data_IF_100996376356
#
_entry.id   IF_100996376356
#
_cell.length_a   1.000
_cell.length_b   1.000
_cell.length_c   1.000
_cell.angle_alpha   90.00
_cell.angle_beta   90.00
_cell.angle_gamma   90.00
#
_symmetry.space_group_name_H-M   'P 1'
#
loop_
_entity.id
_entity.type
_entity.pdbx_description
1 polymer ?
#
# COMPACT_ATOMS: atom_id res chain seq x y z
N UNK A 1 0.51 -7.91 12.67
CA UNK A 1 -0.37 -8.03 11.77
C UNK A 1 -1.56 -8.67 11.92
N UNK A 2 -1.11 -10.18 12.52
CA UNK A 2 -2.58 -10.94 13.04
C UNK A 2 -3.69 -10.59 13.14
N UNK A 3 -3.56 -9.70 14.36
CA UNK A 3 -4.63 -9.22 15.33
C UNK A 3 -5.76 -8.29 14.33
N UNK A 4 -4.95 -7.86 13.35
CA UNK A 4 -6.04 -6.91 12.08
C UNK A 4 -6.71 -7.83 11.51
N UNK A 5 -6.02 -8.67 10.28
CA UNK A 5 -6.25 -9.34 9.78
C UNK A 5 -7.81 -10.55 10.10
N UNK A 6 -7.72 -10.89 11.36
CA UNK A 6 -8.54 -11.11 11.82
C UNK A 6 -9.75 -10.74 12.24
N UNK A 7 -10.08 -9.52 12.04
CA UNK A 7 -10.70 -8.55 12.50
C UNK A 7 -11.48 -8.16 10.63
N UNK A 8 -10.96 -8.38 10.03
CA UNK A 8 -11.56 -8.36 8.32
C UNK A 8 -12.99 -9.66 8.05
N UNK A 9 -13.99 -8.91 8.32
CA UNK A 9 -14.93 -9.63 7.38
C UNK A 9 -14.51 -10.44 6.18
N UNK A 10 -13.96 -11.29 5.24
CA UNK A 10 -13.67 -11.92 4.63
C UNK A 10 -15.28 -12.43 3.34
N UNK A 11 -15.69 -12.14 3.90
CA UNK A 11 -17.15 -12.04 2.79
C UNK A 11 -17.68 -10.82 2.58
N UNK A 12 -17.17 -9.56 2.72
CA UNK A 12 -17.44 -8.69 2.20
C UNK A 12 -16.09 -7.89 1.35
N UNK A 13 -15.11 -8.51 1.59
CA UNK A 13 -13.97 -8.09 0.80
C UNK A 13 -14.22 -7.92 -0.50
N UNK A 14 -13.39 -6.27 -0.77
CA UNK A 14 -13.63 -6.33 -2.73
C UNK A 14 -12.65 -7.41 -2.99
N UNK A 15 -13.53 -7.51 -4.98
CA UNK A 15 -12.70 -8.73 -5.61
C UNK A 15 -11.41 -7.74 -6.17
N UNK A 16 -11.69 -6.09 -6.46
CA UNK A 16 -10.47 -5.09 -6.86
C UNK A 16 -10.59 -3.87 -5.97
N UNK A 17 -9.54 -3.80 -6.13
CA UNK A 17 -8.32 -2.20 -5.34
C UNK A 17 -8.01 -1.63 -5.76
N UNK A 18 -8.03 -0.37 -6.08
CA UNK A 18 -7.37 0.88 -6.99
C UNK A 18 -6.82 1.55 -6.06
N UNK A 19 -5.43 1.89 -6.03
CA UNK A 19 -4.90 2.75 -5.04
C UNK A 19 -4.11 4.19 -5.84
N UNK A 20 -3.82 5.11 -5.75
CA UNK A 20 -3.47 6.63 -6.63
C UNK A 20 -2.23 6.68 -4.90
N UNK A 21 -0.84 6.53 -5.92
CA UNK A 21 0.04 6.25 -4.91
C UNK A 21 0.96 7.83 -4.87
N UNK A 22 -0.17 9.20 -4.51
CA UNK A 22 1.00 10.12 -4.13
C UNK A 22 1.33 10.37 -2.97
N UNK A 23 2.50 10.94 -3.21
CA UNK A 23 2.66 12.08 -2.05
C UNK A 23 4.00 11.71 -1.50
N UNK A 24 4.72 10.96 -1.95
CA UNK A 24 5.78 10.24 -1.97
C UNK A 24 7.07 11.53 -1.88
N UNK A 25 7.12 12.19 -2.80
CA UNK A 25 7.71 13.42 -2.67
C UNK A 25 7.73 14.32 -1.81
N UNK A 26 6.41 15.01 -1.51
CA UNK A 26 5.90 15.62 0.00
C UNK A 26 6.63 15.24 0.92
N UNK A 27 6.06 13.44 1.03
CA UNK A 27 6.78 13.01 2.57
C UNK A 27 8.20 13.15 2.49
N UNK A 28 9.29 12.98 1.28
CA UNK A 28 10.39 12.87 1.67
C UNK A 28 11.09 14.68 2.21
N UNK A 29 10.25 15.47 0.95
CA UNK A 29 10.63 17.01 1.47
C UNK A 29 10.32 17.21 3.06
N UNK A 30 8.67 16.84 3.67
CA UNK A 30 8.79 16.93 5.11
C UNK A 30 9.52 16.10 5.95
N UNK A 31 10.69 15.73 5.56
CA UNK A 31 11.61 14.79 6.39
C UNK A 31 12.80 15.37 5.96
N UNK A 32 13.01 16.39 5.82
CA UNK A 32 14.35 17.06 4.68
C UNK A 32 14.56 15.89 3.88
N UNK A 33 14.28 15.02 3.67
CA UNK A 33 14.89 14.37 2.30
C UNK A 33 14.76 14.79 1.11
N UNK A 34 15.99 14.02 0.23
CA UNK A 34 15.88 14.34 -1.21
C UNK A 34 14.63 13.24 -2.00
N UNK A 35 14.15 13.87 -2.96
CA UNK A 35 12.73 13.33 -3.38
C UNK A 35 13.20 11.55 -3.74
N UNK A 36 14.20 11.34 -4.30
CA UNK A 36 14.65 10.16 -4.33
C UNK A 36 14.46 8.98 -3.31
N UNK A 37 14.34 9.57 -1.54
CA UNK A 37 14.34 8.99 -0.85
C UNK A 37 12.83 8.44 -0.71
N UNK A 38 11.87 9.39 -1.30
CA UNK A 38 10.38 9.27 -0.99
C UNK A 38 10.21 7.96 -2.28
N UNK A 39 10.71 8.43 -3.24
CA UNK A 39 11.04 7.21 -4.55
C UNK A 39 11.14 5.25 -3.94
N UNK A 40 12.02 5.50 -3.11
CA UNK A 40 12.71 4.28 -2.37
C UNK A 40 11.72 3.88 -1.46
N UNK A 41 10.52 4.76 -0.35
CA UNK A 41 9.98 4.34 0.76
C UNK A 41 8.45 3.77 0.03
N UNK A 42 8.26 4.97 -1.69
CA UNK A 42 6.97 4.06 -2.18
C UNK A 42 7.28 2.58 -3.15
N UNK A 43 8.43 2.04 -2.73
CA UNK A 43 8.43 0.87 -3.22
C UNK A 43 8.40 0.30 -1.79
N UNK A 44 8.68 0.08 -0.84
CA UNK A 44 8.54 -0.40 0.69
C UNK A 44 6.93 -0.42 0.84
N UNK A 45 5.93 0.66 0.71
CA UNK A 45 4.83 0.33 0.46
C UNK A 45 3.95 -0.12 0.04
N UNK A 46 4.56 -0.52 -1.67
CA UNK A 46 4.01 -1.28 -2.56
C UNK A 46 4.28 -2.40 -1.86
N UNK A 47 5.09 -3.13 -1.57
CA UNK A 47 5.59 -4.00 -0.92
C UNK A 47 4.47 -4.75 0.01
N UNK A 48 4.60 -3.82 1.16
CA UNK A 48 3.35 -3.96 1.81
C UNK A 48 1.98 -4.12 1.53
N UNK A 49 1.80 -3.26 0.41
CA UNK A 49 0.10 -3.53 0.02
C UNK A 49 -0.19 -4.72 -0.65
N UNK A 50 1.11 -5.00 -1.77
CA UNK A 50 0.70 -6.08 -2.59
C UNK A 50 1.00 -7.21 -1.42
N UNK A 51 1.53 -7.36 -0.71
CA UNK A 51 1.60 -8.50 0.90
C UNK A 51 0.16 -8.60 1.34
N UNK A 52 -0.37 -7.61 1.55
CA UNK A 52 -1.41 -7.40 2.60
C UNK A 52 -2.41 -7.80 1.55
N UNK A 53 -3.05 -7.63 0.74
CA UNK A 53 -3.55 -8.34 -0.68
C UNK A 53 -3.69 -9.29 -0.81
N UNK A 54 -2.25 -10.07 -0.75
CA UNK A 54 -2.68 -11.42 -1.30
C UNK A 54 -2.71 -11.92 -0.37
N UNK A 55 -2.19 -12.03 1.36
CA UNK A 55 -2.85 -12.38 2.71
C UNK A 55 -4.24 -12.32 2.73
N UNK A 56 -4.99 -11.27 2.55
CA UNK A 56 -6.51 -11.27 2.49
C UNK A 56 -7.04 -11.90 1.31
N UNK A 57 -6.57 -12.13 0.08
CA UNK A 57 -7.17 -12.80 -0.64
C UNK A 57 -7.70 -11.81 -1.87
N UNK A 58 -7.26 -10.67 -1.95
CA UNK A 58 -7.81 -9.62 -2.92
C UNK A 58 -7.14 -10.02 -4.37
N UNK A 59 -8.44 -9.95 -5.12
CA UNK A 59 -8.13 -11.33 -6.49
C UNK A 59 -7.63 -9.61 -7.43
N UNK A 60 -7.96 -8.68 -7.64
CA UNK A 60 -7.11 -7.61 -8.15
C UNK A 60 -6.62 -6.53 -7.70
N UNK A 61 -5.41 -5.34 -7.96
CA UNK A 61 -4.85 -4.98 -7.46
C UNK A 61 -4.53 -4.02 -8.53
N UNK A 62 -4.41 -2.70 -8.00
CA UNK A 62 -4.44 -1.33 -9.26
C UNK A 62 -3.01 -0.37 -8.50
N UNK A 63 -2.54 -0.36 -9.04
CA UNK A 63 -1.37 0.78 -8.69
C UNK A 63 -1.74 1.92 -9.37
N UNK A 64 -1.98 3.33 -9.37
CA UNK A 64 -1.23 4.17 -9.73
C UNK A 64 0.08 4.84 -9.41
N UNK A 65 1.04 5.17 -10.67
CA UNK A 65 2.50 5.22 -9.80
C UNK A 65 3.05 6.41 -10.55
#
# INVERSE_FOLDING_TARGET
MENLIAQIDKTRLPEHIAIIMDGNGRWAEEKGQERLYGHFHGVESVRNIVEGCAELGVKYLTLYA
#
